data_IF_380702546274
#
_entry.id   IF_380702546274
#
_cell.length_a   1.000
_cell.length_b   1.000
_cell.length_c   1.000
_cell.angle_alpha   90.00
_cell.angle_beta   90.00
_cell.angle_gamma   90.00
#
_symmetry.space_group_name_H-M   'P 1'
#
loop_
_entity.id
_entity.type
_entity.pdbx_description
1 polymer ?
#
# COMPACT_ATOMS: atom_id res chain seq x y z
N UNK A 1 55.23 -15.22 23.80
CA UNK A 1 54.18 -14.14 22.66
C UNK A 1 54.20 -13.23 23.99
N UNK A 2 54.57 -12.08 23.45
CA UNK A 2 54.45 -10.47 23.89
C UNK A 2 52.75 -10.04 24.03
N UNK A 3 52.80 -8.93 24.97
CA UNK A 3 51.26 -8.84 25.35
C UNK A 3 51.01 -8.34 24.05
N UNK A 4 51.12 -7.32 23.21
CA UNK A 4 51.16 -6.84 21.54
C UNK A 4 50.71 -8.45 20.29
N UNK A 5 51.39 -9.64 20.48
CA UNK A 5 51.15 -11.26 20.07
C UNK A 5 49.46 -11.52 20.81
N UNK A 6 49.87 -11.53 22.11
CA UNK A 6 48.58 -12.30 22.85
C UNK A 6 46.93 -11.32 22.73
N UNK A 7 47.44 -9.61 22.48
CA UNK A 7 46.26 -9.25 22.13
C UNK A 7 45.88 -9.09 20.63
N UNK A 8 46.82 -9.31 19.73
CA UNK A 8 46.34 -9.65 18.14
C UNK A 8 45.77 -11.15 17.80
N UNK A 9 45.88 -11.95 18.55
CA UNK A 9 45.63 -13.25 18.70
C UNK A 9 44.38 -13.46 19.71
N UNK A 10 43.95 -12.75 20.38
CA UNK A 10 42.35 -13.13 21.49
C UNK A 10 41.31 -12.19 20.65
N UNK A 11 40.03 -12.78 20.82
CA UNK A 11 39.14 -13.02 20.66
C UNK A 11 38.38 -11.35 20.54
N UNK A 12 39.42 -10.38 20.93
CA UNK A 12 39.01 -9.17 20.43
C UNK A 12 38.09 -8.70 19.07
N UNK A 13 37.98 -9.46 18.45
CA UNK A 13 37.46 -9.47 16.84
C UNK A 13 36.04 -10.19 17.39
N UNK A 14 35.92 -10.78 18.32
CA UNK A 14 34.63 -10.75 18.62
C UNK A 14 33.55 -10.18 19.42
N UNK A 15 33.79 -9.15 19.86
CA UNK A 15 32.93 -8.20 20.59
C UNK A 15 33.34 -6.79 20.07
N UNK A 16 32.45 -6.00 19.58
CA UNK A 16 32.82 -4.31 19.30
C UNK A 16 31.82 -3.66 20.14
N UNK A 17 32.67 -2.38 20.50
CA UNK A 17 31.76 -1.40 21.51
C UNK A 17 32.10 -0.34 20.50
N UNK A 18 31.27 0.81 20.34
CA UNK A 18 31.09 2.22 19.65
C UNK A 18 30.49 2.55 20.55
N UNK A 19 30.64 4.20 20.80
CA UNK A 19 29.64 5.22 21.24
C UNK A 19 29.72 6.68 20.67
N UNK A 20 28.22 6.95 20.68
CA UNK A 20 28.39 8.16 19.53
C UNK A 20 27.72 9.43 20.31
N UNK A 21 28.65 10.42 20.36
CA UNK A 21 27.76 11.46 21.77
C UNK A 21 26.80 12.12 21.03
N UNK A 22 26.31 12.76 22.25
CA UNK A 22 25.37 13.59 22.09
C UNK A 22 25.38 14.54 21.52
N UNK A 23 26.63 15.24 20.77
CA UNK A 23 27.06 16.50 19.78
C UNK A 23 27.88 15.50 18.89
N UNK A 24 27.76 14.57 18.82
CA UNK A 24 28.12 14.08 17.33
C UNK A 24 27.73 13.87 16.07
N UNK A 25 28.17 14.53 14.89
CA UNK A 25 27.86 14.72 13.63
C UNK A 25 26.99 14.04 13.01
N UNK A 26 27.37 12.38 13.44
CA UNK A 26 26.34 11.35 13.19
C UNK A 26 25.50 11.12 14.18
N UNK A 27 25.12 11.51 15.08
CA UNK A 27 23.90 11.38 16.03
C UNK A 27 22.70 12.05 15.47
N UNK A 28 21.81 11.41 14.93
CA UNK A 28 20.37 11.20 13.87
C UNK A 28 19.24 11.99 15.20
N UNK A 29 19.47 11.44 16.12
CA UNK A 29 18.68 11.85 17.75
C UNK A 29 18.80 13.26 17.56
N UNK A 30 20.10 13.85 17.59
CA UNK A 30 20.50 15.64 17.82
C UNK A 30 20.26 16.09 16.05
N UNK A 31 20.45 15.31 15.39
CA UNK A 31 19.72 15.83 14.24
C UNK A 31 18.39 16.15 13.74
N UNK A 32 17.61 15.04 14.29
CA UNK A 32 15.94 15.67 14.90
C UNK A 32 15.55 16.54 15.49
N UNK A 33 15.89 16.67 16.93
CA UNK A 33 16.03 17.48 17.77
C UNK A 33 16.75 17.85 18.39
N UNK A 34 17.58 19.40 18.16
CA UNK A 34 18.49 19.98 18.54
C UNK A 34 18.86 20.05 19.88
N UNK A 35 17.80 19.99 20.41
CA UNK A 35 17.63 19.92 22.52
C UNK A 35 17.98 18.74 22.55
N UNK A 36 17.86 17.38 21.93
CA UNK A 36 18.23 16.43 22.19
C UNK A 36 19.82 16.42 22.95
N UNK A 37 19.81 15.57 24.20
CA UNK A 37 21.36 15.23 25.18
C UNK A 37 21.43 13.68 25.27
N UNK A 38 20.74 13.05 23.98
CA UNK A 38 21.19 11.70 24.15
C UNK A 38 22.73 10.50 23.78
N UNK A 39 22.76 10.17 24.10
CA UNK A 39 24.61 8.85 23.28
C UNK A 39 23.92 7.99 22.97
N UNK A 40 24.42 7.31 22.36
CA UNK A 40 24.20 6.10 21.45
C UNK A 40 25.51 5.08 22.14
N UNK A 41 25.02 3.95 23.06
CA UNK A 41 26.03 2.79 23.55
C UNK A 41 26.04 1.68 22.20
N UNK A 42 26.75 1.04 21.79
CA UNK A 42 26.50 -0.18 20.71
C UNK A 42 27.27 -1.20 21.49
N UNK A 43 26.98 -2.41 21.93
CA UNK A 43 27.83 -3.26 21.88
C UNK A 43 27.23 -4.37 21.22
N UNK A 44 28.47 -4.96 19.91
CA UNK A 44 28.26 -5.88 19.17
C UNK A 44 28.55 -6.84 19.04
N UNK A 45 28.50 -7.66 18.60
CA UNK A 45 29.50 -9.16 18.08
C UNK A 45 30.00 -9.24 16.30
N UNK A 46 31.46 -9.19 16.40
CA UNK A 46 31.60 -8.95 14.68
C UNK A 46 32.21 -10.72 14.74
N UNK A 47 30.72 -11.68 14.50
CA UNK A 47 30.12 -12.31 14.23
C UNK A 47 28.87 -12.97 13.22
N UNK A 48 28.98 -13.97 13.21
CA UNK A 48 27.36 -14.39 12.18
C UNK A 48 26.64 -15.21 12.67
N UNK A 49 25.65 -15.15 13.26
CA UNK A 49 24.56 -15.61 14.54
C UNK A 49 23.93 -16.31 13.33
N UNK A 50 23.22 -17.91 13.46
CA UNK A 50 22.21 -18.19 12.57
C UNK A 50 21.40 -18.33 13.46
N UNK A 51 20.25 -18.17 13.06
CA UNK A 51 19.22 -18.02 13.90
C UNK A 51 17.61 -18.71 13.12
N UNK A 52 17.24 -19.66 13.85
CA UNK A 52 15.67 -20.23 13.42
C UNK A 52 14.90 -20.20 14.92
N UNK A 53 14.10 -19.59 14.80
CA UNK A 53 12.80 -19.75 15.43
C UNK A 53 11.38 -19.44 15.01
N UNK A 54 10.34 -19.99 15.78
CA UNK A 54 9.10 -20.12 15.37
C UNK A 54 7.84 -19.43 16.96
N UNK A 55 7.48 -18.44 16.93
CA UNK A 55 6.92 -18.20 17.77
C UNK A 55 5.60 -18.22 17.21
N UNK A 56 4.58 -18.70 18.54
CA UNK A 56 3.25 -18.82 18.21
C UNK A 56 2.54 -17.51 18.56
N UNK A 57 2.64 -16.84 19.49
CA UNK A 57 2.50 -15.66 20.06
C UNK A 57 3.34 -14.78 20.48
N UNK A 58 3.70 -13.17 19.87
CA UNK A 58 4.50 -12.30 20.51
C UNK A 58 3.95 -11.17 20.69
N UNK A 59 3.62 -10.63 22.10
CA UNK A 59 2.88 -9.98 22.52
C UNK A 59 3.96 -8.92 23.57
N UNK A 60 4.17 -7.90 22.88
CA UNK A 60 4.97 -7.00 23.30
C UNK A 60 4.46 -5.65 23.66
N UNK A 61 4.56 -5.08 25.01
CA UNK A 61 3.85 -3.70 25.58
C UNK A 61 2.56 -3.62 25.57
N UNK A 62 1.65 -4.87 25.86
CA UNK A 62 0.56 -4.86 26.37
C UNK A 62 0.47 -4.22 27.56
N UNK A 63 -1.08 -3.04 27.45
CA UNK A 63 -1.34 -2.20 28.76
C UNK A 63 -0.20 -1.57 29.27
N UNK A 64 -0.25 -1.17 30.23
CA UNK A 64 0.69 0.24 31.11
C UNK A 64 0.39 1.33 30.64
N UNK A 65 1.45 2.26 30.43
CA UNK A 65 1.27 3.14 30.09
C UNK A 65 0.69 3.39 28.58
N UNK A 66 1.07 2.39 27.90
CA UNK A 66 0.40 2.67 26.43
C UNK A 66 -1.47 2.49 26.62
N UNK A 67 -2.13 2.15 27.56
CA UNK A 67 -3.26 1.99 28.12
C UNK A 67 -3.46 0.88 28.01
N UNK A 68 -4.81 0.41 28.64
CA UNK A 68 -5.05 -1.29 28.78
C UNK A 68 -5.55 -1.73 27.28
N UNK A 69 -5.46 -3.33 27.27
CA UNK A 69 -6.33 -3.48 26.25
C UNK A 69 -5.54 -4.10 24.82
N UNK A 70 -4.14 -3.15 24.74
CA UNK A 70 -3.82 -3.41 23.41
C UNK A 70 -2.53 -3.39 23.83
N UNK A 71 -1.62 -3.97 22.65
CA UNK A 71 -0.11 -4.24 22.96
C UNK A 71 0.34 -3.02 21.35
N UNK A 72 1.65 -2.86 22.01
CA UNK A 72 2.48 -2.42 20.95
C UNK A 72 2.93 -3.46 19.93
N UNK A 73 2.98 -4.50 19.84
CA UNK A 73 2.97 -5.38 19.33
C UNK A 73 2.43 -6.39 19.36
N UNK A 74 1.46 -7.35 18.41
CA UNK A 74 0.94 -8.44 18.50
C UNK A 74 0.64 -9.21 16.93
N UNK A 75 1.52 -10.53 17.15
CA UNK A 75 1.50 -11.35 15.94
C UNK A 75 1.49 -12.46 16.76
N UNK A 76 0.39 -13.12 15.81
CA UNK A 76 0.84 -14.78 15.61
C UNK A 76 1.62 -15.31 14.29
N UNK A 77 1.84 -16.68 15.19
CA UNK A 77 2.86 -17.60 13.99
C UNK A 77 4.15 -16.56 13.71
N UNK A 78 4.62 -16.02 14.13
CA UNK A 78 6.15 -15.27 13.76
C UNK A 78 7.00 -16.61 13.41
N UNK A 79 7.40 -16.82 12.59
CA UNK A 79 8.60 -17.84 12.21
C UNK A 79 9.78 -17.11 11.46
N UNK A 80 10.85 -17.47 11.66
CA UNK A 80 12.35 -16.43 11.07
C UNK A 80 13.31 -18.17 11.06
N UNK A 81 13.32 -18.08 9.58
CA UNK A 81 14.73 -19.21 8.99
C UNK A 81 15.08 -18.56 7.80
N UNK A 82 16.02 -19.43 7.35
CA UNK A 82 16.51 -19.62 5.99
C UNK A 82 15.82 -19.16 5.09
N UNK A 83 16.26 -18.74 3.57
CA UNK A 83 15.44 -18.53 2.77
C UNK A 83 14.56 -20.32 1.75
N UNK A 84 13.52 -20.45 2.64
CA UNK A 84 13.16 -21.21 1.50
C UNK A 84 11.27 -21.04 1.74
N UNK A 85 10.85 -21.55 0.48
CA UNK A 85 9.15 -21.37 0.59
C UNK A 85 8.80 -23.34 1.02
N UNK A 86 9.39 -24.07 1.30
CA UNK A 86 8.84 -24.85 2.06
C UNK A 86 9.31 -25.61 3.50
N UNK A 87 8.44 -26.33 4.05
CA UNK A 87 8.14 -26.69 5.70
C UNK A 87 9.49 -27.60 6.07
N UNK A 88 10.43 -28.42 5.05
CA UNK A 88 11.55 -29.20 5.12
C UNK A 88 13.05 -28.00 5.02
N UNK A 89 12.47 -27.06 4.21
CA UNK A 89 13.49 -26.35 3.76
C UNK A 89 14.22 -25.11 5.00
N UNK A 90 12.82 -24.91 5.33
CA UNK A 90 12.36 -23.82 6.38
C UNK A 90 13.19 -23.95 8.09
N UNK A 91 12.56 -25.69 8.17
CA UNK A 91 12.96 -26.51 9.40
C UNK A 91 14.49 -26.74 9.28
N UNK A 92 15.49 -26.83 7.71
CA UNK A 92 16.54 -27.30 8.00
C UNK A 92 17.88 -26.03 7.81
N UNK A 93 17.19 -24.61 7.61
CA UNK A 93 17.67 -23.10 7.39
C UNK A 93 17.66 -22.68 8.69
N UNK A 94 18.78 -21.40 8.48
CA UNK A 94 18.49 -20.56 9.46
C UNK A 94 18.75 -18.98 8.68
N UNK A 95 17.67 -17.94 9.13
CA UNK A 95 18.43 -16.88 9.10
C UNK A 95 19.81 -16.63 9.32
N UNK A 96 20.83 -15.76 8.93
CA UNK A 96 21.66 -15.01 9.45
C UNK A 96 21.89 -13.75 9.56
N UNK A 97 22.49 -13.74 10.63
CA UNK A 97 22.38 -12.34 11.19
C UNK A 97 24.02 -12.07 11.46
N UNK A 98 24.29 -10.73 10.11
CA UNK A 98 25.81 -10.96 10.33
C UNK A 98 25.96 -9.23 11.81
N UNK A 99 27.28 -9.55 13.01
CA UNK A 99 27.33 -8.69 13.29
C UNK A 99 25.73 -7.98 14.13
N UNK A 100 24.97 -8.99 15.10
CA UNK A 100 24.28 -8.45 15.60
C UNK A 100 24.89 -8.25 16.94
N UNK A 101 23.81 -6.78 17.29
CA UNK A 101 24.15 -5.84 18.34
C UNK A 101 23.05 -5.73 19.50
N UNK A 102 23.42 -5.12 20.46
CA UNK A 102 22.55 -4.06 21.72
C UNK A 102 23.24 -2.86 21.68
N UNK A 103 22.14 -1.91 21.50
CA UNK A 103 22.27 -0.68 21.36
C UNK A 103 21.50 0.14 22.39
N UNK A 104 22.06 1.13 23.47
CA UNK A 104 21.33 1.34 24.30
C UNK A 104 21.66 3.23 23.80
N UNK A 105 20.30 3.63 24.16
CA UNK A 105 20.10 4.33 24.50
C UNK A 105 20.47 5.93 25.71
N UNK A 106 21.08 6.61 26.01
CA UNK A 106 21.43 6.79 27.30
C UNK A 106 21.16 8.42 26.83
N UNK A 107 20.20 8.98 27.87
CA UNK A 107 19.63 10.05 28.00
C UNK A 107 20.82 11.14 29.38
N UNK A 108 21.49 12.25 29.22
CA UNK A 108 22.61 12.87 29.51
C UNK A 108 23.76 11.87 30.05
N UNK A 109 24.30 11.01 29.24
CA UNK A 109 25.27 10.13 29.22
C UNK A 109 26.58 11.34 30.29
N UNK A 110 26.98 11.82 30.09
CA UNK A 110 28.13 13.12 31.01
C UNK A 110 27.53 13.37 32.44
N UNK A 111 26.38 13.07 32.35
CA UNK A 111 26.25 13.48 33.94
C UNK A 111 25.57 12.16 34.71
N UNK A 112 25.91 11.86 36.11
CA UNK A 112 26.37 10.70 36.81
C UNK A 112 24.87 10.76 37.40
N UNK A 113 24.67 11.85 37.81
CA UNK A 113 22.85 12.15 38.76
C UNK A 113 21.55 12.60 38.14
N UNK A 114 22.09 12.56 36.66
CA UNK A 114 20.72 12.48 35.35
C UNK A 114 20.70 11.62 34.43
N UNK A 115 21.76 10.89 34.53
CA UNK A 115 21.74 10.35 33.69
C UNK A 115 20.76 8.82 33.75
N UNK A 116 20.12 8.90 32.31
CA UNK A 116 19.04 7.49 32.33
C UNK A 116 19.22 6.95 31.49
N UNK A 117 18.80 5.65 31.41
CA UNK A 117 18.51 4.57 30.12
C UNK A 117 16.91 5.39 28.97
N UNK A 118 17.83 6.09 27.93
CA UNK A 118 16.36 6.10 27.53
C UNK A 118 15.36 5.24 26.54
N UNK A 119 15.95 4.36 25.86
CA UNK A 119 16.18 3.27 24.99
C UNK A 119 17.04 2.34 25.06
N UNK A 120 16.35 0.65 24.40
CA UNK A 120 17.04 -0.26 24.48
C UNK A 120 16.82 -0.86 22.86
N UNK A 121 17.53 -0.98 21.76
CA UNK A 121 17.18 -1.41 20.92
C UNK A 121 18.42 -2.93 20.37
N UNK A 122 17.54 -4.22 19.68
CA UNK A 122 17.76 -5.23 19.21
C UNK A 122 18.45 -5.26 17.97
N UNK A 123 19.40 -5.07 17.21
CA UNK A 123 19.32 -5.66 15.80
C UNK A 123 20.46 -6.69 15.15
N UNK A 124 20.97 -6.06 13.70
CA UNK A 124 22.32 -6.91 13.13
C UNK A 124 22.71 -5.55 12.16
N UNK A 125 23.89 -5.65 11.65
CA UNK A 125 24.25 -4.67 10.67
C UNK A 125 23.64 -5.19 9.16
N UNK A 126 23.58 -6.63 8.58
CA UNK A 126 22.96 -7.49 7.85
C UNK A 126 21.97 -9.12 8.80
N UNK A 127 20.72 -8.58 7.81
CA UNK A 127 19.86 -9.79 8.51
C UNK A 127 19.28 -10.77 6.73
N UNK A 128 19.74 -11.80 6.74
CA UNK A 128 19.35 -13.00 5.39
C UNK A 128 18.46 -13.63 6.28
N UNK A 129 17.11 -14.19 5.57
CA UNK A 129 16.02 -15.13 5.51
C UNK A 129 15.20 -14.82 5.31
N UNK A 130 14.34 -15.51 5.92
CA UNK A 130 12.39 -15.42 5.57
C UNK A 130 11.46 -15.23 6.85
N UNK A 131 10.93 -13.93 7.26
CA UNK A 131 10.28 -13.80 7.89
C UNK A 131 8.80 -13.93 7.89
N UNK A 132 8.27 -14.90 8.81
CA UNK A 132 6.27 -14.77 8.10
C UNK A 132 5.81 -14.13 9.33
N UNK A 133 4.72 -14.22 9.01
CA UNK A 133 3.27 -13.81 10.13
C UNK A 133 2.03 -15.15 9.40
N UNK A 134 1.65 -15.19 10.73
CA UNK A 134 0.12 -15.83 10.54
C UNK A 134 0.41 -17.72 10.28
N UNK A 135 -0.75 -18.31 10.07
CA UNK A 135 -0.44 -20.03 9.75
C UNK A 135 -0.53 -20.00 8.34
N UNK A 136 -1.50 -19.30 7.70
CA UNK A 136 -1.82 -19.59 6.16
C UNK A 136 -2.69 -18.85 6.32
N UNK A 137 -2.55 -18.25 4.42
CA UNK A 137 -3.93 -17.92 3.66
C UNK A 137 -5.19 -18.17 3.52
N UNK A 138 -5.80 -17.38 4.48
CA UNK A 138 -7.15 -17.75 4.62
C UNK A 138 -8.30 -16.36 4.70
N UNK A 139 -9.21 -16.91 4.00
CA UNK A 139 -10.41 -15.63 4.50
C UNK A 139 -10.59 -14.69 5.61
N UNK A 140 -10.12 -15.83 6.88
CA UNK A 140 -9.81 -14.81 8.26
C UNK A 140 -8.64 -14.44 8.39
N UNK A 141 -8.47 -13.38 9.14
CA UNK A 141 -6.90 -12.68 9.31
C UNK A 141 -6.30 -13.38 10.23
N UNK A 142 -5.30 -13.72 9.97
CA UNK A 142 -4.01 -13.93 11.04
C UNK A 142 -2.68 -13.56 10.82
N UNK A 143 -1.61 -13.24 11.49
CA UNK A 143 -0.61 -12.63 11.69
C UNK A 143 -0.39 -11.23 12.90
N UNK A 144 -0.52 -10.60 12.10
CA UNK A 144 -0.27 -9.23 12.65
C UNK A 144 -1.28 -8.26 12.70
N UNK A 145 -1.76 -8.80 14.09
CA UNK A 145 -2.97 -8.19 14.74
C UNK A 145 -3.07 -6.75 15.51
N UNK A 146 -1.19 -5.99 15.98
CA UNK A 146 -1.15 -4.76 15.97
C UNK A 146 0.16 -4.57 15.81
N UNK A 147 0.75 -3.62 15.21
CA UNK A 147 2.06 -3.01 14.73
C UNK A 147 2.45 -1.43 15.34
N UNK A 148 3.18 -1.78 16.46
CA UNK A 148 3.96 -0.23 16.14
C UNK A 148 5.29 -0.33 15.58
N UNK A 149 5.56 0.67 14.85
CA UNK A 149 6.72 0.07 13.69
C UNK A 149 6.80 0.82 12.29
N UNK A 150 7.56 0.79 11.55
CA UNK A 150 7.75 0.88 10.17
C UNK A 150 8.28 0.32 9.28
N UNK A 151 7.24 -0.10 8.71
CA UNK A 151 7.42 -1.52 7.41
C UNK A 151 7.06 -1.02 6.43
N UNK A 152 7.92 -1.72 4.85
CA UNK A 152 7.59 -0.82 3.61
C UNK A 152 7.12 -2.28 2.85
N UNK A 153 6.07 -2.05 1.88
CA UNK A 153 5.40 -2.45 0.78
C UNK A 153 5.99 -2.66 0.01
N UNK A 154 6.31 -4.35 -0.56
CA UNK A 154 6.73 -4.12 -2.16
C UNK A 154 6.07 -3.64 -2.78
N UNK A 155 6.27 -3.04 -4.49
CA UNK A 155 5.54 -2.75 -5.14
C UNK A 155 4.98 -4.20 -5.94
N UNK A 156 3.80 -3.98 -6.19
CA UNK A 156 2.95 -5.13 -5.92
C UNK A 156 1.90 -5.16 -7.67
N UNK A 157 1.22 -5.88 -8.45
CA UNK A 157 0.90 -5.73 -9.53
C UNK A 157 -0.94 -6.46 -9.31
N UNK A 158 -1.63 -6.75 -10.31
CA UNK A 158 -3.03 -7.03 -10.36
C UNK A 158 -4.12 -7.30 -11.29
N UNK A 159 -4.54 -7.85 -11.60
CA UNK A 159 -6.06 -7.56 -12.21
C UNK A 159 -7.71 -7.03 -11.45
N UNK A 160 -7.83 -5.95 -12.16
CA UNK A 160 -9.14 -5.77 -11.47
C UNK A 160 -10.43 -5.93 -12.60
N UNK A 161 -11.59 -6.56 -12.29
CA UNK A 161 -12.30 -6.63 -13.02
C UNK A 161 -13.48 -5.85 -11.94
N UNK A 162 -14.62 -5.24 -12.98
CA UNK A 162 -15.97 -4.07 -12.55
C UNK A 162 -16.68 -4.82 -12.80
N UNK A 163 -18.06 -4.55 -12.05
CA UNK A 163 -19.24 -4.99 -12.36
C UNK A 163 -20.36 -4.71 -13.11
N UNK A 164 -21.07 -4.74 -14.11
CA UNK A 164 -22.04 -4.19 -14.88
C UNK A 164 -22.89 -3.66 -14.24
N UNK A 165 -23.00 -3.03 -14.32
CA UNK A 165 -24.39 -1.56 -14.23
C UNK A 165 -25.30 -1.37 -15.27
N UNK A 166 -26.29 -2.21 -15.48
CA UNK A 166 -27.05 -2.67 -16.44
C UNK A 166 -27.88 -1.31 -16.54
N UNK A 167 -28.88 -0.39 -18.01
CA UNK A 167 -29.56 0.34 -17.98
C UNK A 167 -30.53 -0.05 -16.71
N UNK A 168 -31.40 1.32 -16.58
CA UNK A 168 -32.33 1.04 -15.35
C UNK A 168 -31.51 0.68 -13.63
N UNK A 169 -30.46 0.52 -13.84
CA UNK A 169 -29.84 0.41 -12.01
C UNK A 169 -29.14 1.68 -11.30
N UNK A 170 -30.12 3.17 -12.39
CA UNK A 170 -30.10 4.11 -11.08
C UNK A 170 -28.64 4.62 -12.06
N UNK A 171 -28.34 4.86 -13.13
CA UNK A 171 -27.37 5.89 -13.54
C UNK A 171 -28.16 6.52 -14.69
N UNK A 172 -29.07 7.47 -13.54
CA UNK A 172 -29.93 8.27 -14.18
C UNK A 172 -29.13 10.26 -13.85
N UNK A 173 -29.58 11.10 -14.38
CA UNK A 173 -29.32 12.82 -14.57
C UNK A 173 -29.40 13.10 -12.78
N UNK A 174 -30.66 12.87 -12.58
CA UNK A 174 -31.68 12.90 -10.84
C UNK A 174 -30.79 12.25 -10.77
N UNK A 175 -30.27 11.13 -10.45
CA UNK A 175 -29.63 10.24 -9.53
C UNK A 175 -28.14 10.66 -8.94
N UNK A 176 -27.65 10.71 -10.59
CA UNK A 176 -26.08 11.68 -9.90
C UNK A 176 -25.84 12.98 -9.77
N UNK A 177 -26.96 13.31 -10.22
CA UNK A 177 -26.99 15.15 -10.19
C UNK A 177 -25.71 15.82 -11.12
N UNK A 178 -25.60 15.30 -12.28
CA UNK A 178 -24.55 15.52 -13.28
C UNK A 178 -25.32 15.67 -14.56
N UNK A 179 -24.62 16.67 -15.27
CA UNK A 179 -24.79 17.15 -16.90
C UNK A 179 -23.91 16.14 -17.54
N UNK A 180 -24.36 15.79 -18.44
CA UNK A 180 -23.51 15.21 -19.82
C UNK A 180 -23.66 16.47 -20.93
N UNK A 181 -22.25 16.86 -21.17
CA UNK A 181 -22.14 18.17 -22.05
C UNK A 181 -21.22 17.82 -23.18
N UNK A 182 -21.27 18.89 -24.20
CA UNK A 182 -20.48 18.31 -25.27
C UNK A 182 -20.43 19.29 -26.18
N UNK A 183 -19.92 18.76 -27.83
CA UNK A 183 -20.36 19.26 -29.26
C UNK A 183 -20.73 18.33 -29.87
N UNK A 184 -21.56 18.61 -31.06
CA UNK A 184 -22.11 17.81 -32.15
C UNK A 184 -21.93 18.70 -33.33
N UNK A 185 -21.28 17.84 -34.17
CA UNK A 185 -21.15 18.07 -35.72
C UNK A 185 -21.90 17.68 -36.49
N UNK A 186 -21.97 18.26 -37.30
CA UNK A 186 -23.70 17.84 -38.38
C UNK A 186 -22.82 18.35 -40.44
N UNK A 187 -22.94 17.84 -41.18
CA UNK A 187 -22.79 17.71 -42.13
C UNK A 187 -23.44 18.22 -43.50
N UNK A 188 -23.59 18.99 -44.11
CA UNK A 188 -25.06 19.32 -45.59
C UNK A 188 -23.70 19.00 -46.62
N UNK A 189 -24.08 18.13 -47.93
CA UNK A 189 -23.28 18.36 -48.90
C UNK A 189 -21.85 18.64 -48.75
N UNK A 190 -21.28 17.41 -47.85
CA UNK A 190 -19.72 18.08 -47.53
C UNK A 190 -19.20 19.15 -46.85
N UNK A 191 -20.04 20.74 -46.43
CA UNK A 191 -19.64 21.65 -45.46
C UNK A 191 -20.21 21.10 -44.11
N UNK A 192 -19.58 21.14 -43.18
CA UNK A 192 -19.34 21.14 -41.46
C UNK A 192 -20.67 22.51 -41.31
N UNK A 193 -21.80 22.08 -41.54
CA UNK A 193 -23.13 23.03 -41.03
C UNK A 193 -23.59 23.18 -39.69
N UNK A 194 -23.37 22.33 -38.89
CA UNK A 194 -23.70 21.65 -37.54
C UNK A 194 -22.52 22.00 -36.46
N UNK A 195 -22.58 22.85 -36.10
CA UNK A 195 -21.06 22.93 -34.68
C UNK A 195 -21.82 23.56 -33.49
N UNK A 196 -22.67 22.83 -32.65
CA UNK A 196 -23.50 23.10 -31.62
C UNK A 196 -23.15 22.53 -30.52
N UNK A 197 -23.01 23.17 -29.44
CA UNK A 197 -22.67 22.45 -28.18
C UNK A 197 -24.05 22.18 -27.63
N UNK A 198 -23.88 20.97 -26.94
CA UNK A 198 -25.19 20.09 -25.94
C UNK A 198 -24.86 20.06 -24.85
N UNK A 199 -25.90 19.91 -23.86
CA UNK A 199 -26.12 19.36 -22.72
C UNK A 199 -27.33 18.54 -22.67
N UNK A 200 -26.70 17.64 -21.85
CA UNK A 200 -28.40 16.62 -21.09
C UNK A 200 -29.43 16.95 -20.43
N UNK A 201 -30.46 16.81 -21.26
CA UNK A 201 -31.52 17.23 -19.94
C UNK A 201 -32.30 15.89 -19.00
N UNK A 202 -32.04 14.69 -19.70
CA UNK A 202 -32.30 13.39 -18.98
C UNK A 202 -31.04 12.54 -19.42
N UNK A 203 -31.23 11.08 -18.57
CA UNK A 203 -30.44 10.22 -19.41
C UNK A 203 -30.83 9.13 -18.16
N UNK A 204 -30.59 7.71 -19.04
CA UNK A 204 -30.23 6.48 -17.95
C UNK A 204 -29.11 5.49 -19.07
N UNK A 205 -28.17 5.32 -18.29
CA UNK A 205 -26.79 4.44 -18.51
C UNK A 205 -26.85 3.24 -17.86
N UNK A 206 -26.11 2.64 -18.97
CA UNK A 206 -25.59 1.13 -18.32
C UNK A 206 -24.26 1.41 -18.59
N UNK A 207 -23.16 0.62 -18.17
CA UNK A 207 -21.91 0.27 -18.22
C UNK A 207 -21.87 -1.19 -17.76
N UNK A 208 -20.99 -1.73 -19.10
CA UNK A 208 -20.22 -3.41 -18.82
C UNK A 208 -19.38 -3.64 -17.93
N UNK A 209 -19.26 -4.78 -17.65
CA UNK A 209 -18.20 -5.35 -17.07
C UNK A 209 -17.38 -4.88 -17.79
N UNK A 210 -16.09 -4.45 -17.12
CA UNK A 210 -14.57 -4.81 -17.97
C UNK A 210 -13.54 -4.43 -16.68
N UNK A 211 -12.41 -5.18 -17.99
CA UNK A 211 -11.10 -5.60 -16.95
C UNK A 211 -10.09 -4.32 -16.94
N UNK A 212 -9.23 -4.44 -15.87
CA UNK A 212 -7.80 -3.52 -16.23
C UNK A 212 -7.02 -4.30 -15.63
N UNK A 213 -5.38 -3.53 -15.35
CA UNK A 213 -4.70 -3.45 -14.83
C UNK A 213 -4.37 -2.85 -13.32
N UNK A 214 -4.66 -3.47 -11.92
CA UNK A 214 -4.12 -2.38 -10.72
C UNK A 214 -2.57 -2.43 -10.35
N UNK A 215 -1.99 -1.46 -9.52
CA UNK A 215 -0.94 -1.26 -9.53
C UNK A 215 -0.73 -0.62 -8.36
N UNK A 216 -0.11 -1.27 -7.32
CA UNK A 216 0.20 -0.67 -5.85
C UNK A 216 1.92 -0.55 -6.24
N UNK A 217 2.39 1.25 -6.28
CA UNK A 217 3.86 0.89 -5.63
C UNK A 217 4.25 0.59 -4.14
N UNK A 218 5.81 0.37 -3.63
CA UNK A 218 6.10 0.66 -2.97
C UNK A 218 5.79 1.56 -1.80
N UNK A 219 4.83 1.50 -0.76
CA UNK A 219 4.55 2.32 0.30
C UNK A 219 5.11 2.02 1.68
N UNK A 220 5.11 3.05 2.05
CA UNK A 220 5.64 3.09 3.88
C UNK A 220 4.38 3.02 4.86
N UNK A 221 4.53 2.56 5.34
CA UNK A 221 3.56 2.05 6.72
C UNK A 221 3.87 1.89 8.06
N UNK A 222 3.55 3.23 8.46
CA UNK A 222 4.39 3.17 10.17
C UNK A 222 3.06 3.92 10.78
N UNK A 223 3.48 3.58 12.17
CA UNK A 223 2.27 4.23 13.05
C UNK A 223 2.76 3.32 14.74
N UNK A 224 1.99 3.73 15.43
CA UNK A 224 1.92 3.36 16.63
C UNK A 224 0.42 2.04 16.66
N UNK A 225 0.83 1.15 17.00
CA UNK A 225 -1.05 0.24 17.27
C UNK A 225 -1.65 -0.23 16.31
N UNK A 226 -0.95 0.38 14.99
CA UNK A 226 -2.07 0.08 13.99
C UNK A 226 -2.58 -1.20 13.84
N UNK A 227 -3.63 -1.35 13.08
CA UNK A 227 -3.96 -2.88 12.58
C UNK A 227 -4.44 -2.59 11.12
N UNK A 228 -4.46 -1.64 10.49
CA UNK A 228 -4.43 -1.67 8.95
C UNK A 228 -3.51 -0.69 8.46
N UNK A 229 -3.18 -0.99 6.70
CA UNK A 229 -2.72 -0.10 6.25
C UNK A 229 -3.53 0.55 5.20
N UNK A 230 -3.02 1.99 4.98
CA UNK A 230 -3.74 2.43 3.93
C UNK A 230 -2.76 2.67 2.62
N UNK A 231 -3.33 1.82 1.83
CA UNK A 231 -2.16 1.93 0.87
C UNK A 231 -2.66 2.49 -0.67
N UNK A 232 -2.32 3.19 -1.58
CA UNK A 232 -2.54 3.76 -2.42
C UNK A 232 -1.66 3.23 -4.06
N UNK A 233 -2.63 3.05 -4.83
CA UNK A 233 -2.08 2.55 -6.47
C UNK A 233 -3.00 3.01 -7.79
N UNK A 234 -3.06 2.81 -8.56
CA UNK A 234 -3.44 2.63 -10.05
C UNK A 234 -4.47 1.98 -10.27
N UNK A 235 -5.37 1.92 -11.18
CA UNK A 235 -5.64 1.13 -11.66
C UNK A 235 -5.83 1.94 -13.51
N UNK A 236 -6.03 1.22 -14.38
CA UNK A 236 -5.95 1.56 -15.70
C UNK A 236 -7.35 0.33 -16.45
N UNK A 237 -8.34 0.82 -16.40
CA UNK A 237 -10.08 -0.06 -17.08
C UNK A 237 -10.32 0.24 -18.14
N UNK A 238 -10.30 -0.36 -19.75
CA UNK A 238 -10.41 -0.75 -20.71
C UNK A 238 -11.96 -1.34 -21.06
N UNK A 239 -12.35 -1.27 -22.22
CA UNK A 239 -13.58 -1.70 -23.00
C UNK A 239 -15.01 -1.35 -22.21
N UNK A 240 -15.13 -0.23 -21.53
CA UNK A 240 -16.51 -0.50 -20.21
C UNK A 240 -17.25 0.31 -22.08
N UNK A 241 -18.33 -0.86 -22.35
CA UNK A 241 -19.27 0.07 -23.01
C UNK A 241 -20.51 0.58 -22.23
N UNK A 242 -20.39 1.89 -22.91
CA UNK A 242 -21.72 2.62 -22.49
C UNK A 242 -22.90 2.60 -23.19
N UNK A 243 -24.19 2.41 -22.29
CA UNK A 243 -25.15 1.79 -23.44
C UNK A 243 -26.33 2.91 -22.50
N UNK A 244 -27.44 3.01 -22.85
CA UNK A 244 -28.66 3.82 -22.69
C UNK A 244 -29.54 4.59 -23.57
N UNK A 245 -30.07 5.78 -22.65
CA UNK A 245 -30.87 6.77 -23.57
C UNK A 245 -30.56 8.03 -23.20
N UNK A 246 -30.79 9.12 -23.83
CA UNK A 246 -30.05 10.44 -23.20
C UNK A 246 -30.90 11.72 -23.93
N UNK A 247 -31.68 12.52 -23.91
CA UNK A 247 -32.01 13.64 -24.16
C UNK A 247 -31.28 14.73 -24.19
N UNK A 248 -31.20 15.50 -24.69
CA UNK A 248 -30.01 16.65 -24.76
C UNK A 248 -30.63 18.12 -25.40
N UNK A 249 -30.19 19.16 -24.98
CA UNK A 249 -30.58 20.38 -25.69
C UNK A 249 -29.65 20.53 -26.42
N UNK A 250 -29.34 21.51 -27.60
CA UNK A 250 -28.51 22.07 -28.38
C UNK A 250 -28.51 23.59 -28.02
N UNK A 251 -27.45 24.14 -28.42
CA UNK A 251 -27.30 26.15 -28.50
C UNK A 251 -28.42 26.77 -30.06
N UNK A 252 -28.69 26.06 -30.35
CA UNK A 252 -29.52 25.98 -31.76
C UNK A 252 -30.88 25.70 -31.25
N UNK A 253 -31.67 25.41 -30.29
CA UNK A 253 -33.20 25.22 -30.09
C UNK A 253 -33.08 23.98 -30.60
N UNK A 254 -32.34 22.91 -30.61
CA UNK A 254 -33.05 21.44 -31.23
C UNK A 254 -32.48 20.89 -30.01
N UNK A 255 -33.68 19.46 -29.96
CA UNK A 255 -33.16 18.71 -28.93
C UNK A 255 -33.17 17.36 -29.32
N UNK A 256 -31.97 17.00 -28.94
CA UNK A 256 -31.53 15.86 -29.64
C UNK A 256 -32.12 14.16 -28.50
N UNK A 257 -33.12 13.17 -29.01
CA UNK A 257 -33.38 12.49 -27.86
C UNK A 257 -33.00 11.20 -29.33
N UNK A 258 -32.28 10.00 -27.78
CA UNK A 258 -32.44 8.34 -28.38
C UNK A 258 -31.77 8.08 -27.62
N UNK A 259 -30.87 6.94 -28.47
CA UNK A 259 -29.87 5.35 -27.51
C UNK A 259 -28.72 6.31 -27.87
N UNK A 260 -28.16 6.31 -26.81
CA UNK A 260 -26.61 6.51 -26.88
C UNK A 260 -25.83 4.94 -26.90
N UNK A 261 -24.77 4.62 -27.20
CA UNK A 261 -23.66 3.99 -27.64
C UNK A 261 -22.46 4.61 -27.81
N UNK A 262 -21.56 3.47 -27.12
CA UNK A 262 -19.97 4.17 -26.62
C UNK A 262 -19.26 3.58 -26.50
N UNK A 263 -17.79 3.26 -26.38
CA UNK A 263 -16.34 2.44 -25.64
C UNK A 263 -16.27 3.61 -24.52
N UNK A 264 -15.37 3.76 -23.19
CA UNK A 264 -14.64 3.93 -22.43
C UNK A 264 -13.14 3.25 -22.66
N UNK A 265 -12.41 3.87 -23.10
CA UNK A 265 -11.02 3.25 -22.60
C UNK A 265 -10.04 4.00 -22.36
N UNK A 266 -9.12 3.47 -21.26
CA UNK A 266 -7.76 3.96 -20.69
C UNK A 266 -8.41 4.81 -19.24
N UNK A 267 -9.52 4.50 -19.17
CA UNK A 267 -9.63 5.05 -17.61
C UNK A 267 -9.11 4.79 -16.88
N UNK A 268 -8.28 6.10 -16.03
CA UNK A 268 -7.09 5.74 -14.94
C UNK A 268 -8.18 5.98 -13.49
N UNK A 269 -7.85 5.51 -12.51
CA UNK A 269 -8.57 5.55 -11.75
C UNK A 269 -6.89 5.48 -10.01
N UNK A 270 -7.70 6.04 -9.47
CA UNK A 270 -6.44 6.49 -8.35
C UNK A 270 -7.44 5.59 -7.53
N UNK A 271 -6.73 4.19 -6.59
CA UNK A 271 -7.58 3.37 -5.96
C UNK A 271 -6.35 3.98 -4.27
N UNK A 272 -7.48 3.57 -3.18
CA UNK A 272 -7.01 3.95 -2.14
C UNK A 272 -7.65 2.37 -1.53
N UNK A 273 -6.68 1.66 -0.96
CA UNK A 273 -7.20 0.19 -0.23
C UNK A 273 -6.59 0.41 0.89
N UNK A 274 -7.86 0.84 1.97
CA UNK A 274 -7.54 0.28 3.76
C UNK A 274 -7.41 -1.28 3.72
N UNK A 275 -6.46 -2.31 3.87
CA UNK A 275 -5.59 -3.30 4.16
C UNK A 275 -5.52 -3.19 5.36
N UNK A 276 -5.88 -5.00 5.86
CA UNK A 276 -5.74 -5.48 7.26
C UNK A 276 -4.77 -5.96 7.47
N UNK A 277 -3.73 -5.99 8.34
CA UNK A 277 -2.05 -5.89 8.65
C UNK A 277 -2.78 -7.60 8.26
N UNK A 278 -3.39 -7.96 9.29
CA UNK A 278 -3.51 -9.83 9.95
C UNK A 278 -3.21 -10.91 7.96
N UNK A 279 -3.00 -9.84 6.84
CA UNK A 279 -3.42 -10.25 5.68
C UNK A 279 -1.82 -10.14 5.14
N UNK A 280 -1.06 -9.45 6.24
CA UNK A 280 0.91 -9.47 5.38
C UNK A 280 1.32 -10.40 5.90
N UNK A 281 2.13 -11.36 5.12
CA UNK A 281 2.14 -12.91 5.68
C UNK A 281 3.70 -12.76 5.36
N UNK A 282 4.45 -12.27 4.56
CA UNK A 282 5.86 -12.58 4.19
C UNK A 282 6.94 -11.58 3.82
N UNK A 283 8.04 -11.61 4.60
CA UNK A 283 9.33 -10.41 4.31
C UNK A 283 10.37 -11.17 4.00
N UNK A 284 11.24 -11.44 3.01
CA UNK A 284 12.40 -11.44 2.70
C UNK A 284 13.59 -10.24 3.47
N UNK A 285 14.25 -11.19 4.34
CA UNK A 285 15.17 -10.13 4.41
C UNK A 285 16.43 -10.35 4.19
N UNK A 286 16.96 -9.83 2.73
CA UNK A 286 18.00 -9.89 1.73
C UNK A 286 19.32 -8.85 2.29
N UNK A 287 19.63 -8.75 3.35
CA UNK A 287 20.86 -8.27 4.12
C UNK A 287 20.77 -6.51 4.39
N UNK A 288 19.79 -6.07 4.59
CA UNK A 288 19.32 -5.26 5.45
C UNK A 288 19.03 -5.52 6.66
N UNK A 289 19.16 -4.16 7.57
CA UNK A 289 18.57 -4.51 8.91
C UNK A 289 17.54 -4.59 9.56
N UNK A 290 16.94 -5.02 10.27
CA UNK A 290 15.97 -5.19 10.91
C UNK A 290 16.23 -4.52 12.61
N UNK A 291 15.10 -4.11 13.02
CA UNK A 291 15.61 -3.62 14.17
C UNK A 291 14.33 -3.89 15.28
N UNK A 292 14.62 -3.95 16.79
CA UNK A 292 13.12 -4.33 17.50
C UNK A 292 13.57 -3.32 18.83
N UNK A 293 12.87 -2.25 19.49
CA UNK A 293 13.73 -1.52 20.32
C UNK A 293 12.11 -1.07 20.80
N UNK A 294 12.77 -0.82 22.52
CA UNK A 294 11.78 0.10 23.31
C UNK A 294 12.64 1.08 23.85
N UNK A 295 11.71 2.21 23.84
CA UNK A 295 12.15 3.13 24.75
C UNK A 295 10.84 4.01 25.21
N UNK A 296 11.31 4.75 26.16
CA UNK A 296 10.58 5.61 26.68
C UNK A 296 9.85 6.85 26.48
N UNK A 297 10.74 7.22 25.63
CA UNK A 297 9.99 8.69 24.33
C UNK A 297 10.38 8.85 22.92
N UNK A 298 10.15 9.04 22.13
CA UNK A 298 10.50 9.00 20.50
C UNK A 298 11.78 10.02 20.17
N UNK A 299 12.69 8.21 19.81
CA UNK A 299 13.99 8.32 18.99
C UNK A 299 14.38 7.92 17.93
N UNK A 300 14.92 9.01 17.59
CA UNK A 300 15.82 8.10 15.84
C UNK A 300 17.36 7.47 16.20
N UNK A 301 16.76 6.55 16.30
CA UNK A 301 18.34 5.15 16.27
C UNK A 301 19.03 5.84 15.11
N UNK A 302 20.60 4.93 15.49
CA UNK A 302 21.73 5.21 14.28
C UNK A 302 21.05 4.70 13.33
N UNK A 303 21.22 5.04 12.21
CA UNK A 303 21.10 3.95 11.00
C UNK A 303 19.59 3.75 10.85
N UNK A 304 18.50 3.89 11.32
CA UNK A 304 17.26 3.87 11.39
C UNK A 304 16.68 4.37 10.32
N UNK A 305 15.73 4.17 9.55
CA UNK A 305 14.98 4.88 8.49
C UNK A 305 13.41 5.63 9.31
N UNK A 306 13.38 5.95 10.61
CA UNK A 306 12.02 5.76 11.25
C UNK A 306 12.15 6.36 12.47
N UNK A 307 11.55 7.24 13.27
CA UNK A 307 11.38 7.90 14.46
C UNK A 307 11.10 7.15 15.24
N UNK A 308 11.82 5.91 15.96
CA UNK A 308 10.99 4.69 16.45
C UNK A 308 10.21 5.77 18.15
N UNK A 309 8.58 5.72 18.30
CA UNK A 309 8.15 6.10 19.31
C UNK A 309 7.87 5.13 20.72
N UNK A 310 7.27 5.84 21.51
CA UNK A 310 7.53 5.53 22.97
C UNK A 310 7.10 4.32 23.38
N UNK A 311 7.57 3.51 23.87
CA UNK A 311 7.04 2.17 23.86
C UNK A 311 7.97 1.30 22.80
N UNK A 312 7.31 -0.50 22.34
CA UNK A 312 7.81 -1.02 21.65
C UNK A 312 7.86 -0.98 20.64
N UNK A 313 8.97 -0.84 19.43
CA UNK A 313 8.94 -0.18 17.64
C UNK A 313 9.50 -1.33 17.38
N UNK A 314 9.15 -1.81 15.97
CA UNK A 314 9.42 -2.87 15.44
C UNK A 314 9.41 -2.02 13.99
N UNK A 315 11.06 -2.14 13.34
CA UNK A 315 11.36 -1.56 11.97
C UNK A 315 11.73 -2.79 10.94
N UNK A 316 11.09 -3.04 9.83
CA UNK A 316 11.65 -3.79 9.33
C UNK A 316 11.52 -2.83 8.15
N UNK A 317 13.17 -2.92 7.58
CA UNK A 317 13.45 -1.87 6.30
C UNK A 317 13.50 -2.88 4.99
N UNK A 318 13.19 -3.99 4.77
CA UNK A 318 12.86 -5.14 3.41
C UNK A 318 11.72 -5.17 3.45
N UNK A 319 11.40 -4.61 1.80
CA UNK A 319 9.94 -4.84 1.73
C UNK A 319 9.08 -5.77 1.91
N UNK A 320 7.88 -5.89 2.23
CA UNK A 320 7.23 -7.21 2.81
C UNK A 320 6.38 -7.25 1.84
N UNK A 321 6.58 -8.09 1.28
CA UNK A 321 5.74 -8.92 -0.37
C UNK A 321 3.97 -9.34 -0.07
N UNK A 322 3.17 -8.71 -0.56
CA UNK A 322 1.85 -8.38 0.21
C UNK A 322 1.11 -9.47 -1.55
N UNK A 323 1.98 -10.14 -1.95
CA UNK A 323 1.08 -11.18 -3.02
C UNK A 323 0.43 -9.83 -4.55
N UNK A 324 -0.38 -10.93 -4.97
CA UNK A 324 -1.11 -10.45 -6.07
C UNK A 324 -2.22 -9.55 -5.38
N UNK A 325 -2.75 -8.35 -6.24
CA UNK A 325 -3.72 -7.42 -5.56
C UNK A 325 -4.78 -7.94 -6.19
N UNK A 326 -4.88 -8.41 -6.78
CA UNK A 326 -6.31 -8.96 -7.78
C UNK A 326 -7.55 -9.47 -6.81
N UNK A 327 -8.88 -8.48 -6.86
CA UNK A 327 -9.32 -8.53 -6.40
C UNK A 327 -10.65 -9.68 -6.45
N UNK A 328 -10.89 -10.92 -5.07
CA UNK A 328 -11.50 -12.22 -5.13
C UNK A 328 -12.93 -11.77 -6.24
N UNK A 329 -13.89 -10.64 -6.09
CA UNK A 329 -14.69 -10.53 -6.42
C UNK A 329 -14.78 -8.99 -7.36
N UNK A 330 -15.65 -8.88 -8.23
CA UNK A 330 -16.02 -7.65 -8.89
C UNK A 330 -15.74 -6.69 -8.36
N UNK A 331 -15.35 -5.59 -8.41
CA UNK A 331 -15.43 -4.42 -8.24
C UNK A 331 -16.31 -3.58 -8.52
N UNK A 332 -17.47 -3.23 -7.46
CA UNK A 332 -18.84 -2.30 -7.99
C UNK A 332 -18.33 -0.57 -8.20
N UNK A 333 -18.79 -0.54 -9.10
CA UNK A 333 -18.13 1.36 -9.67
C UNK A 333 -19.45 2.04 -8.84
N UNK A 334 -19.04 2.89 -8.01
CA UNK A 334 -19.66 3.73 -7.29
C UNK A 334 -20.46 4.84 -8.01
N UNK A 335 -21.34 5.37 -7.89
CA UNK A 335 -22.17 6.89 -8.15
C UNK A 335 -21.40 7.67 -8.44
N UNK A 336 -20.53 8.31 -7.36
CA UNK A 336 -19.18 9.17 -7.48
C UNK A 336 -18.07 8.75 -8.34
N UNK A 337 -17.83 7.76 -8.74
CA UNK A 337 -16.78 7.38 -9.88
C UNK A 337 -17.70 7.22 -10.91
N UNK A 338 -18.87 7.18 -11.17
CA UNK A 338 -19.74 7.31 -12.85
C UNK A 338 -19.66 8.82 -12.54
N UNK A 339 -20.18 9.51 -11.59
CA UNK A 339 -20.34 10.93 -12.10
C UNK A 339 -18.67 11.82 -12.27
N UNK A 340 -17.74 11.80 -11.95
CA UNK A 340 -16.83 11.62 -11.79
C UNK A 340 -16.11 11.62 -13.42
N UNK A 341 -16.32 10.24 -13.57
CA UNK A 341 -16.10 9.82 -14.74
C UNK A 341 -16.76 10.33 -16.52
N UNK A 342 -18.26 10.57 -16.10
CA UNK A 342 -19.28 11.85 -16.69
C UNK A 342 -18.44 13.47 -16.77
N UNK A 343 -18.02 13.79 -16.18
CA UNK A 343 -17.20 14.95 -16.46
C UNK A 343 -16.10 14.55 -17.29
N UNK A 344 -15.14 13.66 -17.26
CA UNK A 344 -14.29 13.41 -18.43
C UNK A 344 -14.89 13.09 -19.35
N UNK A 345 -15.80 12.69 -19.68
CA UNK A 345 -16.36 12.01 -20.99
C UNK A 345 -17.07 13.61 -21.52
N UNK A 346 -17.57 14.20 -20.66
CA UNK A 346 -18.13 16.03 -20.94
C UNK A 346 -17.04 16.06 -21.68
N UNK A 347 -15.39 16.39 -21.21
CA UNK A 347 -14.22 17.06 -21.11
C UNK A 347 -13.46 16.52 -22.74
N UNK A 348 -14.21 15.59 -22.25
CA UNK A 348 -13.62 14.48 -24.16
C UNK A 348 -14.65 15.23 -25.44
N UNK A 349 -15.90 14.85 -25.08
CA UNK A 349 -16.65 15.16 -25.96
C UNK A 349 -17.07 16.77 -26.74
N UNK A 350 -16.27 17.77 -25.71
CA UNK A 350 -16.35 19.16 -25.99
C UNK A 350 -15.03 19.46 -26.86
N UNK A 351 -13.82 18.64 -26.90
CA UNK A 351 -12.90 18.78 -27.98
C UNK A 351 -12.89 18.04 -28.83
N UNK A 352 -13.77 16.58 -29.17
CA UNK A 352 -14.11 15.54 -30.00
C UNK A 352 -15.46 15.41 -30.08
N UNK A 353 -16.36 16.29 -31.07
CA UNK A 353 -17.57 16.47 -31.35
C UNK A 353 -18.30 15.35 -31.89
N UNK A 354 -19.23 15.21 -31.19
CA UNK A 354 -20.11 13.95 -31.82
C UNK A 354 -20.27 14.07 -33.37
N UNK A 355 -20.18 13.15 -34.12
CA UNK A 355 -20.28 13.53 -35.04
C UNK A 355 -22.19 12.70 -35.74
N UNK A 356 -22.70 13.99 -35.81
CA UNK A 356 -24.03 13.27 -36.29
C UNK A 356 -24.61 13.51 -37.64
N UNK A 357 -23.85 13.08 -38.56
CA UNK A 357 -24.01 12.69 -39.53
C UNK A 357 -24.20 13.77 -40.70
N UNK A 358 -24.39 13.20 -42.02
CA UNK A 358 -25.29 14.44 -43.07
C UNK A 358 -26.77 14.65 -42.82
N UNK A 359 -26.84 16.38 -42.45
CA UNK A 359 -28.26 16.77 -42.03
C UNK A 359 -28.39 16.35 -40.44
N UNK A 360 -27.41 16.32 -39.30
CA UNK A 360 -27.12 15.84 -38.15
C UNK A 360 -28.59 14.79 -37.84
N UNK A 361 -28.77 13.72 -38.79
CA UNK A 361 -30.08 12.80 -39.37
C UNK A 361 -29.76 11.87 -37.83
N UNK A 362 -28.95 11.25 -37.86
CA UNK A 362 -28.28 10.18 -36.99
C UNK A 362 -28.61 10.71 -35.54
N UNK A 363 -28.67 11.86 -34.90
CA UNK A 363 -28.62 12.08 -33.96
C UNK A 363 -30.43 12.99 -33.73
N UNK A 364 -31.26 13.05 -34.75
CA UNK A 364 -31.87 13.80 -35.01
C UNK A 364 -33.46 12.82 -35.15
N UNK A 365 -32.72 10.93 -35.63
CA UNK A 365 -33.44 9.54 -35.28
C UNK A 365 -33.15 8.94 -34.47
N UNK A 366 -32.54 9.07 -33.29
CA UNK A 366 -32.28 8.59 -32.38
C UNK A 366 -31.18 7.64 -31.70
N UNK A 367 -30.27 7.44 -32.50
CA UNK A 367 -29.09 7.01 -32.42
C UNK A 367 -27.79 7.64 -32.63
N UNK A 368 -27.59 7.75 -30.91
CA UNK A 368 -26.09 9.25 -30.70
C UNK A 368 -25.35 7.97 -30.13
N UNK A 369 -24.17 7.96 -31.16
CA UNK A 369 -22.76 7.14 -30.92
C UNK A 369 -21.73 8.13 -30.85
N UNK A 370 -20.91 7.76 -29.83
CA UNK A 370 -20.12 8.33 -29.34
C UNK A 370 -18.10 8.06 -29.43
N UNK A 371 -18.91 6.49 -30.08
CA UNK A 371 -17.61 5.95 -30.41
C UNK A 371 -16.54 6.03 -29.57
N UNK A 372 -15.22 5.33 -29.49
CA UNK A 372 -14.66 5.39 -28.72
C UNK A 372 -14.08 6.88 -27.96
N UNK A 373 -14.46 6.52 -27.04
CA UNK A 373 -13.99 7.94 -25.46
C UNK A 373 -12.78 6.96 -24.90
N UNK A 374 -11.71 8.00 -25.82
CA UNK A 374 -10.21 7.49 -24.90
C UNK A 374 -10.10 8.88 -23.60
N UNK A 375 -9.57 7.88 -22.85
CA UNK A 375 -9.52 9.06 -21.20
C UNK A 375 -8.06 8.68 -20.93
N UNK A 376 -7.25 8.65 -21.74
CA UNK A 376 -5.63 8.22 -21.50
C UNK A 376 -4.73 9.48 -20.86
N UNK A 377 -4.36 8.98 -19.51
CA UNK A 377 -4.11 10.57 -18.53
C UNK A 377 -5.27 10.97 -17.54
N UNK A 378 -6.79 10.70 -17.68
CA UNK A 378 -7.43 11.29 -17.01
C UNK A 378 -7.48 10.39 -15.74
N UNK A 379 -7.68 10.67 -14.50
CA UNK A 379 -7.47 9.60 -13.42
C UNK A 379 -9.29 10.30 -12.56
N UNK A 380 -9.74 9.31 -11.81
CA UNK A 380 -10.73 9.56 -11.14
C UNK A 380 -10.86 8.92 -9.31
N UNK A 381 -10.73 9.38 -8.66
CA UNK A 381 -10.65 8.57 -7.27
C UNK A 381 -11.46 7.82 -7.22
N UNK A 382 -10.99 6.49 -6.34
CA UNK A 382 -12.02 5.38 -5.73
C UNK A 382 -11.28 4.97 -4.67
N UNK A 383 -12.36 4.96 -3.69
CA UNK A 383 -11.44 4.31 -2.01
C UNK A 383 -12.28 2.44 -2.21
N UNK A 384 -11.87 1.53 -2.51
CA UNK A 384 -11.77 0.31 -1.80
C UNK A 384 -11.53 -0.06 -0.37
N UNK A 385 -12.51 -0.34 0.11
CA UNK A 385 -12.79 -0.87 1.95
C UNK A 385 -12.93 -2.33 1.69
N UNK A 386 -12.32 -2.95 2.34
CA UNK A 386 -12.68 -4.35 2.78
C UNK A 386 -12.57 -5.46 0.95
N UNK A 387 -11.36 -4.88 0.13
CA UNK A 387 -11.38 -5.83 -0.79
C UNK A 387 -10.13 -7.54 -0.19
N UNK A 388 -11.15 -8.38 -0.49
CA UNK A 388 -10.04 -9.82 -0.19
C UNK A 388 -9.70 -9.75 -1.51
N UNK A 389 -8.39 -10.47 -1.06
CA UNK A 389 -7.37 -10.14 -2.35
C UNK A 389 -7.46 -11.77 -2.81
N UNK A 390 -7.49 -12.58 -4.31
CA UNK A 390 -7.72 -13.54 -4.64
C UNK A 390 -6.10 -14.57 -4.69
N UNK A 391 -4.86 -13.72 -4.70
CA UNK A 391 -3.79 -14.61 -4.89
C UNK A 391 -2.63 -13.68 -3.58
N UNK A 392 -2.71 -13.93 -2.03
CA UNK A 392 -1.71 -13.39 -1.22
C UNK A 392 -0.30 -14.07 -1.11
N UNK A 393 0.49 -13.65 -0.95
CA UNK A 393 1.95 -14.32 -1.56
C UNK A 393 2.23 -15.01 0.01
N UNK A 394 2.15 -16.42 0.35
CA UNK A 394 2.13 -17.27 0.96
C UNK A 394 3.64 -17.85 1.33
N UNK A 395 4.40 -18.39 2.35
CA UNK A 395 4.77 -19.23 2.89
C UNK A 395 4.92 -20.30 3.93
N UNK A 396 5.22 -21.30 3.81
CA UNK A 396 4.81 -21.94 4.98
C UNK A 396 5.39 -21.31 6.36
N UNK A 397 4.69 -21.78 7.20
CA UNK A 397 4.92 -20.89 8.61
C UNK A 397 4.92 -21.99 9.83
N UNK A 398 4.54 -23.24 9.61
CA UNK A 398 4.69 -23.77 10.55
C UNK A 398 5.58 -25.17 10.43
N UNK A 399 6.39 -25.36 10.82
CA UNK A 399 8.45 -26.13 10.63
C UNK A 399 8.65 -26.55 11.48
N UNK A 400 9.68 -27.65 11.65
CA UNK A 400 10.11 -28.70 12.39
C UNK A 400 9.41 -29.59 13.59
N UNK A 401 9.56 -29.37 14.58
CA UNK A 401 8.78 -30.33 15.67
C UNK A 401 7.83 -29.40 16.58
N UNK A 402 7.83 -28.41 16.33
CA UNK A 402 7.12 -27.77 17.10
C UNK A 402 5.71 -28.35 16.73
N UNK A 403 4.92 -27.98 18.04
CA UNK A 403 3.78 -28.81 17.90
C UNK A 403 2.72 -27.18 17.85
N UNK A 404 2.75 -26.29 17.52
CA UNK A 404 1.74 -24.83 17.93
C UNK A 404 1.04 -25.11 16.31
N UNK A 405 1.04 -25.86 15.25
CA UNK A 405 1.22 -25.65 14.18
C UNK A 405 -0.30 -26.79 13.99
#
# INVERSE_FOLDING_TARGET
>A
MSDSELSATRGQALMSMSYIAPTDSANLEKLRDSNSNVGFYKLGLDADLELNANIKKLQLGCGGANGAGACDIDIDNLSLSGLSETNDGRASSSAKLTNPFIEFAIKNPNSASTREVAGVRLSAESIQGLLTFGSENTATKNGINSFSGYMVTQATGGTVSTAARPTGSGLTQDNLGTQITGRAKGTLLGLNIINTNFRSTSYDLGLSSASGSLFLPSQVISGKRITTANLTGTANVSGINLTGTIAADTDLIITIAGNLSGTINNLGVNVAVNEDLGYFHKVNLNGTAASLSLQGQNLQWTGAKSVSQAGWWLELSNPIDIGDVTPQSQVVITDDVVKATLGKVSQYLTNNPVDCGTLAINCLLGNIDVSTVDLTGQYVPMNLTNLVLKNQSFAPNCYGNLKFC
#
